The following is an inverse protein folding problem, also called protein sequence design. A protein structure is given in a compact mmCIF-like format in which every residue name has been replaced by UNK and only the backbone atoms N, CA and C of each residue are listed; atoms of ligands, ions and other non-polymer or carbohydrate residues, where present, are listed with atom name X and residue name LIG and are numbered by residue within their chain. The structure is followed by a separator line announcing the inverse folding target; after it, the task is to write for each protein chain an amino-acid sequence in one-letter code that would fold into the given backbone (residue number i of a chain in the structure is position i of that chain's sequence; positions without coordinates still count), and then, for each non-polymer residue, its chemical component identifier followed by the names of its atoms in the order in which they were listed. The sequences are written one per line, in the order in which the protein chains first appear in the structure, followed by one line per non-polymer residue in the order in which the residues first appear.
data_IF_520289378350
#
_entry.id   IF_520289378350
#
_cell.length_a   1.000
_cell.length_b   1.000
_cell.length_c   1.000
_cell.angle_alpha   90.00
_cell.angle_beta   90.00
_cell.angle_gamma   90.00
#
_symmetry.space_group_name_H-M   'P 1'
#
loop_
_entity.id
_entity.type
_entity.pdbx_description
1 polymer ?
#
# COMPACT_ATOMS: atom_id res chain seq x y z
N UNK A 1 11.79 2.12 52.84
CA UNK A 1 12.20 3.38 52.86
C UNK A 1 12.88 3.29 50.94
N UNK A 2 13.77 2.81 50.76
CA UNK A 2 13.93 2.35 49.26
C UNK A 2 12.75 1.90 48.24
N UNK A 3 12.39 0.97 49.39
CA UNK A 3 10.37 0.23 48.44
C UNK A 3 9.79 1.69 47.72
N UNK A 4 9.52 2.44 48.57
CA UNK A 4 8.82 4.04 47.91
C UNK A 4 9.63 4.18 46.79
N UNK A 5 10.92 4.31 46.53
CA UNK A 5 11.60 5.30 45.90
C UNK A 5 11.47 4.11 44.64
N UNK A 6 12.17 3.25 44.65
CA UNK A 6 11.38 1.97 43.95
C UNK A 6 10.45 2.17 42.82
N UNK A 7 9.18 2.13 44.05
CA UNK A 7 8.01 2.22 43.34
C UNK A 7 7.59 3.49 42.24
N UNK A 8 8.12 4.93 43.30
CA UNK A 8 7.74 6.19 42.17
C UNK A 8 9.26 6.06 41.34
N UNK A 9 10.04 5.55 41.16
CA UNK A 9 10.92 5.45 39.93
C UNK A 9 10.44 4.66 38.98
N UNK A 10 10.13 3.83 38.90
CA UNK A 10 8.96 2.86 38.25
C UNK A 10 7.73 3.52 37.59
N UNK A 11 7.25 4.23 38.30
CA UNK A 11 5.79 5.42 37.88
C UNK A 11 6.41 6.37 36.62
N UNK A 12 7.30 7.13 37.30
CA UNK A 12 8.24 7.89 36.50
C UNK A 12 8.62 7.41 34.79
N UNK A 13 9.10 6.04 35.42
CA UNK A 13 9.64 5.32 34.68
C UNK A 13 8.67 4.70 33.13
N UNK A 14 7.31 4.31 33.94
CA UNK A 14 6.51 3.89 33.18
C UNK A 14 5.60 4.97 32.23
N UNK A 15 5.42 5.93 32.92
CA UNK A 15 4.74 7.40 32.70
C UNK A 15 5.75 7.78 31.37
N UNK A 16 6.93 7.89 31.69
CA UNK A 16 8.07 8.57 30.59
C UNK A 16 7.84 7.84 29.58
N UNK A 17 8.11 6.42 29.48
CA UNK A 17 7.70 4.72 28.42
C UNK A 17 6.59 5.33 28.03
N UNK A 18 5.16 5.41 28.52
CA UNK A 18 4.00 6.05 27.56
C UNK A 18 3.97 7.60 27.00
N UNK A 19 4.61 8.05 27.88
CA UNK A 19 4.55 9.57 27.20
C UNK A 19 5.94 9.47 25.84
N UNK A 20 6.59 9.16 25.92
CA UNK A 20 7.61 8.85 24.69
C UNK A 20 6.95 7.74 23.74
N UNK A 21 6.01 6.81 23.93
CA UNK A 21 5.51 5.28 22.84
C UNK A 21 4.41 6.52 22.20
N UNK A 22 3.49 7.66 22.74
CA UNK A 22 2.65 8.55 22.64
C UNK A 22 3.26 9.66 21.20
N UNK A 23 4.66 10.39 21.55
CA UNK A 23 5.01 11.19 21.15
C UNK A 23 6.26 10.40 19.74
N UNK A 24 6.05 9.18 20.08
CA UNK A 24 7.43 8.74 19.15
C UNK A 24 6.03 7.73 17.76
N UNK A 25 5.18 7.07 18.12
CA UNK A 25 4.14 6.50 17.56
C UNK A 25 3.49 7.07 16.24
N UNK A 26 3.27 8.56 16.63
CA UNK A 26 2.65 9.29 15.22
C UNK A 26 4.08 9.45 14.02
N UNK A 27 5.21 9.98 14.44
CA UNK A 27 6.15 10.04 13.46
C UNK A 27 6.75 8.63 12.77
N UNK A 28 6.81 7.48 13.42
CA UNK A 28 6.89 5.97 13.37
C UNK A 28 5.98 5.90 12.41
N UNK A 29 4.56 5.89 12.53
CA UNK A 29 3.43 5.57 11.79
C UNK A 29 3.66 6.23 10.73
N UNK A 30 3.80 7.78 10.48
CA UNK A 30 4.08 8.81 9.63
C UNK A 30 5.11 8.04 8.76
N UNK A 31 6.22 7.64 8.98
CA UNK A 31 7.54 7.31 8.14
C UNK A 31 7.50 5.80 7.72
N UNK A 32 6.97 4.92 8.42
CA UNK A 32 6.37 3.66 7.70
C UNK A 32 5.51 3.76 6.74
N UNK A 33 4.36 4.21 7.01
CA UNK A 33 3.36 4.49 6.44
C UNK A 33 3.98 5.07 5.16
N UNK A 34 4.53 6.57 4.71
CA UNK A 34 5.33 6.69 3.81
C UNK A 34 6.71 5.92 3.30
N UNK A 35 7.45 5.53 3.73
CA UNK A 35 7.79 3.71 3.13
C UNK A 35 7.31 3.12 2.53
N UNK A 36 5.95 2.52 3.29
CA UNK A 36 4.89 1.72 2.55
C UNK A 36 4.42 1.90 1.34
N UNK A 37 3.89 3.30 1.54
CA UNK A 37 3.25 3.85 0.38
C UNK A 37 3.92 4.25 -0.55
N UNK A 38 5.25 4.62 -0.82
CA UNK A 38 6.06 4.54 -1.89
C UNK A 38 6.54 2.85 -2.20
N UNK A 39 6.68 2.02 -1.45
CA UNK A 39 7.17 0.98 -2.04
C UNK A 39 5.93 0.46 -2.75
N UNK A 40 4.50 0.79 -2.12
CA UNK A 40 3.14 0.27 -2.80
C UNK A 40 3.17 0.90 -4.48
N UNK A 41 3.66 2.42 -4.59
CA UNK A 41 3.76 3.03 -5.92
C UNK A 41 4.77 2.88 -6.43
N UNK A 42 5.96 2.84 -6.23
CA UNK A 42 7.10 1.94 -7.17
C UNK A 42 6.66 0.87 -7.54
N UNK A 43 6.27 -0.06 -7.19
CA UNK A 43 5.64 -1.65 -7.51
C UNK A 43 4.41 -1.66 -8.22
N UNK A 44 3.06 -1.17 -7.65
CA UNK A 44 2.03 -0.63 -8.34
C UNK A 44 2.03 -0.26 -9.63
N UNK A 45 2.34 0.76 -9.86
CA UNK A 45 2.07 1.56 -11.02
C UNK A 45 3.04 1.19 -11.91
N UNK A 46 4.12 1.14 -11.80
CA UNK A 46 4.69 0.18 -13.12
C UNK A 46 3.92 -1.24 -13.40
N UNK A 47 3.56 -2.12 -12.19
CA UNK A 47 3.32 -3.38 -12.54
C UNK A 47 1.47 -3.11 -13.17
N UNK A 48 0.75 -2.23 -12.50
CA UNK A 48 -0.17 -1.59 -13.79
C UNK A 48 0.25 -1.05 -14.60
N UNK A 49 0.59 -0.04 -15.28
CA UNK A 49 0.63 -0.03 -16.50
C UNK A 49 1.03 -0.89 -17.00
N UNK A 50 2.16 -1.90 -16.95
CA UNK A 50 2.64 -3.20 -17.72
C UNK A 50 1.43 -3.81 -18.18
N UNK A 51 0.80 -4.28 -16.97
CA UNK A 51 -0.82 -4.89 -17.24
C UNK A 51 -1.62 -4.50 -18.32
N UNK A 52 -1.53 -3.12 -18.38
CA UNK A 52 -2.38 -2.58 -19.72
C UNK A 52 -1.99 -2.51 -21.07
N UNK A 53 -0.58 -2.41 -20.82
CA UNK A 53 0.32 -2.67 -22.16
C UNK A 53 0.23 -4.10 -22.95
N UNK A 54 0.23 -4.96 -21.62
CA UNK A 54 0.22 -6.94 -22.14
C UNK A 54 -0.97 -6.82 -22.68
N UNK A 55 -2.71 -6.35 -22.02
CA UNK A 55 -3.84 -6.46 -22.06
C UNK A 55 -3.89 -5.98 -23.12
N UNK A 56 -3.48 -4.90 -23.94
CA UNK A 56 -3.34 -4.22 -25.26
C UNK A 56 -2.98 -4.72 -26.28
N UNK A 57 -2.05 -5.38 -26.19
CA UNK A 57 -1.11 -6.10 -26.76
C UNK A 57 -1.76 -7.49 -27.27
N UNK A 58 -2.78 -8.27 -26.22
CA UNK A 58 -3.51 -9.05 -26.23
C UNK A 58 -4.56 -8.91 -27.15
N UNK A 59 -5.70 -8.09 -26.87
CA UNK A 59 -6.72 -7.75 -27.31
C UNK A 59 -6.78 -7.11 -28.39
N UNK A 60 -5.75 -6.35 -28.74
CA UNK A 60 -5.80 -5.29 -30.32
C UNK A 60 -5.02 -6.14 -31.64
N UNK A 61 -4.87 -7.53 -30.82
CA UNK A 61 -5.04 -8.61 -31.91
C UNK A 61 -6.01 -9.05 -32.50
N UNK A 62 -6.84 -9.05 -31.60
CA UNK A 62 -8.15 -9.80 -31.82
C UNK A 62 -9.40 -9.12 -31.84
N UNK A 63 -9.48 -8.06 -31.52
CA UNK A 63 -10.72 -6.82 -31.65
C UNK A 63 -10.20 -5.76 -31.67
N UNK A 64 -11.31 -4.60 -32.55
CA UNK A 64 -10.97 -3.20 -31.62
C UNK A 64 -11.37 -2.77 -30.41
N UNK A 65 -10.62 -1.96 -29.84
CA UNK A 65 -10.64 -1.57 -28.47
C UNK A 65 -11.36 -0.31 -28.45
N UNK A 66 -12.72 -0.75 -27.55
CA UNK A 66 -13.61 0.97 -27.45
C UNK A 66 -12.47 1.72 -26.69
N UNK A 67 -12.76 3.40 -26.97
CA UNK A 67 -11.97 4.57 -26.29
C UNK A 67 -11.67 4.43 -24.78
N UNK A 68 -12.46 3.96 -24.53
CA UNK A 68 -12.65 3.46 -22.60
C UNK A 68 -12.09 2.75 -22.26
N UNK A 69 -11.70 1.60 -23.01
CA UNK A 69 -10.98 0.26 -22.52
C UNK A 69 -10.19 0.56 -21.38
N UNK A 70 -9.54 0.93 -21.18
CA UNK A 70 -8.30 1.30 -19.99
C UNK A 70 -8.96 1.47 -18.94
N UNK A 71 -10.57 2.13 -18.52
CA UNK A 71 -11.17 2.29 -17.81
C UNK A 71 -11.88 1.23 -16.85
N UNK A 72 -12.44 0.21 -17.83
CA UNK A 72 -12.62 -1.03 -17.56
C UNK A 72 -11.94 -2.71 -17.71
N UNK A 73 -10.86 -2.55 -17.47
CA UNK A 73 -9.52 -3.59 -17.88
C UNK A 73 -10.26 -4.86 -17.97
N UNK A 74 -10.97 -5.29 -16.48
CA UNK A 74 -11.59 -6.17 -15.94
C UNK A 74 -12.48 -6.88 -17.05
N UNK A 75 -13.66 -6.04 -17.12
CA UNK A 75 -14.82 -6.94 -18.17
C UNK A 75 -14.02 -6.82 -19.40
N UNK A 76 -12.99 -6.89 -19.88
CA UNK A 76 -12.44 -7.56 -21.37
C UNK A 76 -11.56 -8.73 -20.90
N UNK A 77 -11.44 -9.13 -19.45
CA UNK A 77 -10.83 -10.82 -19.24
C UNK A 77 -11.17 -11.72 -20.07
N UNK A 78 -12.88 -12.02 -20.03
CA UNK A 78 -13.53 -12.63 -21.08
C UNK A 78 -13.31 -13.36 -22.15
N UNK A 79 -12.64 -12.20 -22.78
CA UNK A 79 -12.35 -12.51 -24.57
C UNK A 79 -10.66 -12.92 -24.66
N UNK A 80 -9.88 -12.51 -23.54
CA UNK A 80 -8.59 -13.21 -23.40
C UNK A 80 -9.00 -15.21 -23.23
N UNK A 81 -8.03 -16.00 -24.06
CA UNK A 81 -7.92 -16.91 -23.86
C UNK A 81 -7.50 -17.48 -22.41
N UNK A 82 -7.40 -18.48 -21.92
CA UNK A 82 -6.75 -19.35 -20.61
C UNK A 82 -5.41 -19.30 -20.46
N UNK A 83 -4.22 -19.26 -21.79
CA UNK A 83 -3.43 -18.87 -22.00
C UNK A 83 -3.07 -17.93 -22.27
N UNK A 84 -3.66 -16.78 -22.82
CA UNK A 84 -2.98 -15.30 -22.78
C UNK A 84 -3.41 -14.89 -21.41
N UNK A 85 -4.51 -15.26 -20.43
CA UNK A 85 -4.59 -14.76 -18.98
C UNK A 85 -3.70 -15.11 -18.40
N UNK A 86 -2.83 -15.75 -18.59
CA UNK A 86 -1.87 -16.68 -17.65
C UNK A 86 -0.15 -16.11 -17.61
N UNK A 87 -0.06 -15.01 -18.54
CA UNK A 87 1.49 -14.04 -18.33
C UNK A 87 0.77 -12.88 -17.66
N UNK A 88 -0.48 -12.69 -17.85
CA UNK A 88 -1.29 -11.21 -17.72
C UNK A 88 -1.63 -11.03 -15.94
N UNK A 89 -2.02 -12.06 -15.58
CA UNK A 89 -2.62 -12.22 -13.83
C UNK A 89 -1.17 -11.69 -12.74
N UNK A 90 0.22 -12.14 -13.43
CA UNK A 90 0.78 -12.29 -11.80
C UNK A 90 0.92 -11.10 -11.98
N UNK A 91 0.62 -9.27 -13.06
CA UNK A 91 1.18 -8.43 -13.11
C UNK A 91 -0.23 -7.74 -12.74
N UNK A 92 -1.56 -8.37 -12.97
CA UNK A 92 -2.67 -7.39 -12.41
C UNK A 92 -2.54 -7.78 -11.54
N UNK A 93 -2.25 -9.27 -10.47
CA UNK A 93 -2.30 -9.25 -8.99
C UNK A 93 -0.61 -8.41 -8.23
N UNK A 94 0.09 -8.00 -8.81
CA UNK A 94 1.38 -7.09 -8.28
C UNK A 94 0.95 -5.70 -8.34
N UNK A 95 0.00 -5.38 -9.47
CA UNK A 95 -0.34 -3.90 -9.77
C UNK A 95 -1.16 -3.89 -8.22
N UNK A 96 -2.20 -5.05 -8.12
CA UNK A 96 -3.27 -4.52 -7.07
C UNK A 96 -2.77 -4.46 -5.91
N UNK A 97 -1.62 -5.44 -5.44
CA UNK A 97 -1.36 -5.46 -4.44
C UNK A 97 -0.33 -4.39 -4.00
N UNK A 98 0.14 -4.01 -4.97
CA UNK A 98 1.20 -2.64 -4.91
C UNK A 98 -0.22 -1.24 -4.53
N UNK A 99 -0.86 -1.34 -5.08
CA UNK A 99 -1.95 -0.39 -4.92
C UNK A 99 -2.36 -0.30 -3.36
N UNK A 100 -2.70 -1.57 -2.92
CA UNK A 100 -3.08 -1.95 -1.98
C UNK A 100 -2.75 -1.61 -1.10
N UNK A 101 -1.20 -1.73 -0.86
CA UNK A 101 -0.03 -1.42 -0.03
C UNK A 101 -0.01 0.11 -0.23
N UNK A 102 0.32 0.68 -1.22
CA UNK A 102 0.01 2.54 -1.08
C UNK A 102 -1.41 3.19 -0.48
N UNK A 103 -2.42 2.04 -0.37
CA UNK A 103 -3.63 2.67 0.12
C UNK A 103 -3.22 2.72 1.83
N UNK A 104 -2.93 1.56 2.27
CA UNK A 104 -2.74 1.07 3.67
C UNK A 104 -1.61 2.11 4.32
N UNK A 105 -0.34 2.05 3.15
CA UNK A 105 0.90 3.58 3.92
C UNK A 105 0.19 4.74 4.04
N UNK A 106 -0.56 5.23 2.59
CA UNK A 106 -1.37 6.87 2.60
C UNK A 106 -1.72 6.79 4.15
N UNK A 107 -2.52 5.73 4.02
CA UNK A 107 -3.73 6.03 5.47
C UNK A 107 -3.23 5.89 7.12
N UNK A 108 -1.90 5.22 6.91
CA UNK A 108 -0.87 4.99 8.38
C UNK A 108 -0.51 6.46 8.45
N UNK A 109 0.00 7.08 7.05
CA UNK A 109 1.08 8.13 7.26
C UNK A 109 0.10 9.63 7.60
N UNK A 110 -1.46 9.33 6.94
CA UNK A 110 -2.29 10.45 7.34
C UNK A 110 -2.58 10.77 8.61
N UNK A 111 -2.93 9.14 9.19
CA UNK A 111 -3.05 8.69 10.65
C UNK A 111 -2.21 9.18 11.72
N UNK A 112 -0.78 9.34 11.61
CA UNK A 112 0.27 9.42 12.20
C UNK A 112 0.42 11.20 12.01
N UNK A 113 0.34 11.99 11.15
CA UNK A 113 0.09 13.11 11.03
C UNK A 113 -0.82 13.95 11.51
N UNK A 114 -2.38 12.81 12.05
CA UNK A 114 -3.67 13.67 12.31
C UNK A 114 -3.06 13.72 13.49
N UNK A 115 -2.60 12.38 14.38
CA UNK A 115 -2.54 12.20 15.68
C UNK A 115 -1.30 12.88 16.01
N UNK A 116 -0.67 12.94 15.58
CA UNK A 116 0.67 13.51 15.75
C UNK A 116 0.85 15.00 16.00
N UNK A 117 0.04 16.10 15.18
CA UNK A 117 -0.54 17.41 15.45
C UNK A 117 -1.10 17.96 16.60
#
# INVERSE_FOLDING_TARGET
MTEILLVLGALVAVGALGALATVLTPALMTELGLWILLGGLVTGVPAGLWYHVVLYRALARKMPLPLYWWLAPVALHPHLAPHEYAPIKPWFMLGALGFTLSLVGGIAALAGLLTGS
#
